data_IF_569160984860
#
_entry.id   IF_569160984860
#
_cell.length_a   1.000
_cell.length_b   1.000
_cell.length_c   1.000
_cell.angle_alpha   90.00
_cell.angle_beta   90.00
_cell.angle_gamma   90.00
#
_symmetry.space_group_name_H-M   'P 1'
#
loop_
_entity.id
_entity.type
_entity.pdbx_description
1 polymer ?
#
# COMPACT_ATOMS: atom_id res chain seq x y z
N UNK A 1 -25.68 2.80 8.26
CA UNK A 1 -25.42 1.74 7.22
C UNK A 1 -24.32 1.14 7.49
N UNK A 2 -24.27 -0.08 7.61
CA UNK A 2 -22.87 -1.02 7.32
C UNK A 2 -22.35 -1.12 6.03
N UNK A 3 -21.26 -0.68 5.79
CA UNK A 3 -20.56 -0.95 4.45
C UNK A 3 -20.51 -2.55 4.38
N UNK A 4 -21.38 -2.62 3.33
CA UNK A 4 -20.96 -4.31 3.08
C UNK A 4 -19.65 -4.65 2.73
N UNK A 5 -19.00 -5.67 2.91
CA UNK A 5 -17.73 -5.83 2.85
C UNK A 5 -17.36 -6.18 1.08
N UNK A 6 -16.74 -5.21 0.64
CA UNK A 6 -16.80 -5.71 -1.21
C UNK A 6 -16.58 -6.91 -1.54
N UNK A 7 -16.72 -7.42 -2.17
CA UNK A 7 -16.98 -8.86 -3.22
C UNK A 7 -15.15 -9.34 -3.16
N UNK A 8 -15.02 -10.46 -2.87
CA UNK A 8 -13.46 -10.48 -2.94
C UNK A 8 -13.14 -10.48 -4.13
N UNK A 9 -13.48 -10.68 -5.59
CA UNK A 9 -12.63 -11.09 -6.85
C UNK A 9 -13.00 -9.14 -7.02
N UNK A 10 -13.80 -8.10 -6.75
CA UNK A 10 -13.44 -6.69 -6.91
C UNK A 10 -13.02 -6.26 -5.99
N UNK A 11 -12.95 -6.76 -5.19
CA UNK A 11 -11.52 -6.38 -4.04
C UNK A 11 -9.92 -6.38 -4.98
N UNK A 12 -9.77 -7.65 -5.07
CA UNK A 12 -8.76 -7.91 -5.79
C UNK A 12 -8.78 -7.25 -7.58
N UNK A 13 -9.15 -7.25 -7.77
CA UNK A 13 -9.18 -6.77 -9.36
C UNK A 13 -8.82 -5.03 -9.24
N UNK A 14 -9.65 -4.41 -8.04
CA UNK A 14 -9.56 -3.26 -7.64
C UNK A 14 -8.36 -3.13 -6.67
N UNK A 15 -7.44 -3.60 -6.32
CA UNK A 15 -6.38 -3.57 -5.89
C UNK A 15 -5.11 -4.04 -6.88
N UNK A 16 -5.38 -4.86 -7.87
CA UNK A 16 -3.92 -4.90 -8.58
C UNK A 16 -4.24 -3.13 -9.98
N UNK A 17 -5.51 -2.69 -10.08
CA UNK A 17 -5.72 -1.59 -10.66
C UNK A 17 -5.30 -0.49 -9.71
N UNK A 18 -5.23 -0.35 -8.39
CA UNK A 18 -4.55 0.38 -7.58
C UNK A 18 -3.42 0.81 -7.72
N UNK A 19 -2.80 -0.66 -7.33
CA UNK A 19 -1.18 -0.98 -7.93
C UNK A 19 -0.64 -0.64 -8.80
N UNK A 20 -1.10 -0.56 -10.18
CA UNK A 20 -0.92 -0.30 -10.99
C UNK A 20 -0.59 1.61 -10.89
N UNK A 21 -1.64 1.96 -10.50
CA UNK A 21 -1.50 3.30 -10.32
C UNK A 21 -0.16 3.70 -9.46
N UNK A 22 -0.46 3.07 -8.14
CA UNK A 22 0.50 3.32 -7.64
C UNK A 22 2.34 3.52 -8.33
N UNK A 23 2.30 2.48 -8.69
CA UNK A 23 3.86 2.08 -9.44
C UNK A 23 3.94 2.56 -11.02
N UNK A 24 2.97 3.03 -11.89
CA UNK A 24 3.56 3.40 -13.03
C UNK A 24 2.99 5.25 -12.85
N UNK A 25 1.59 4.98 -12.41
CA UNK A 25 1.46 6.60 -12.77
C UNK A 25 1.96 7.67 -11.51
N UNK A 26 2.44 7.06 -10.64
CA UNK A 26 2.75 7.81 -9.14
C UNK A 26 4.52 7.66 -8.98
N UNK A 27 4.46 6.10 -8.37
CA UNK A 27 6.21 6.19 -8.38
C UNK A 27 6.80 6.48 -9.13
N UNK A 28 6.85 5.63 -10.47
CA UNK A 28 7.65 6.07 -11.46
C UNK A 28 7.77 7.34 -12.20
N UNK A 29 6.81 8.47 -12.39
CA UNK A 29 7.22 10.06 -12.26
C UNK A 29 7.43 10.40 -11.31
N UNK A 30 6.99 10.07 -10.22
CA UNK A 30 7.80 10.61 -8.94
C UNK A 30 9.33 10.40 -8.90
N UNK A 31 10.24 9.00 -8.95
CA UNK A 31 10.98 8.80 -9.37
C UNK A 31 12.02 9.76 -10.25
N UNK A 32 11.57 9.45 -11.43
CA UNK A 32 12.23 10.50 -12.57
C UNK A 32 12.11 12.15 -12.30
N UNK A 33 11.31 12.33 -11.53
CA UNK A 33 10.82 13.49 -11.07
C UNK A 33 12.08 14.68 -9.88
N UNK A 34 11.94 13.58 -8.77
CA UNK A 34 12.21 13.87 -7.29
C UNK A 34 13.10 12.68 -7.00
N UNK A 35 13.32 11.77 -7.77
CA UNK A 35 14.88 10.58 -7.31
C UNK A 35 13.89 10.09 -6.11
N UNK A 36 12.68 9.81 -5.84
CA UNK A 36 11.77 8.86 -4.34
C UNK A 36 10.93 8.93 -5.07
N UNK A 37 10.35 7.43 -4.61
CA UNK A 37 9.76 6.19 -4.78
C UNK A 37 8.32 6.46 -3.67
N UNK A 38 8.20 7.13 -2.61
CA UNK A 38 7.82 6.88 -1.30
C UNK A 38 6.68 7.43 -1.53
N UNK A 39 5.49 6.89 -1.52
CA UNK A 39 3.87 7.48 -1.44
C UNK A 39 3.72 7.66 0.27
N UNK A 40 2.76 8.29 0.60
CA UNK A 40 1.73 8.54 1.59
C UNK A 40 0.53 7.98 1.71
N UNK A 41 -0.01 8.25 2.77
CA UNK A 41 -1.58 7.64 2.91
C UNK A 41 -1.92 9.00 3.55
N UNK A 42 -3.38 9.24 2.77
CA UNK A 42 -4.13 10.53 3.21
C UNK A 42 -5.97 10.05 3.11
N UNK A 43 -6.35 10.54 3.42
CA UNK A 43 -7.96 10.16 3.48
C UNK A 43 -8.98 10.18 2.67
N UNK A 44 -8.97 8.35 2.59
CA UNK A 44 -9.51 8.17 1.17
C UNK A 44 -8.55 7.72 0.14
N UNK A 45 -7.48 7.93 0.19
CA UNK A 45 -6.31 7.13 -0.38
C UNK A 45 -4.72 7.50 0.06
N UNK A 46 -4.48 7.67 -1.04
CA UNK A 46 -2.58 7.98 -1.39
C UNK A 46 -2.11 8.92 -2.28
N UNK A 47 -0.78 9.29 -2.02
CA UNK A 47 -0.44 10.57 -2.74
C UNK A 47 1.31 10.03 -2.37
N UNK A 48 1.60 11.13 -3.81
CA UNK A 48 3.42 11.18 -4.33
C UNK A 48 3.30 11.99 -3.16
N UNK A 49 4.92 11.79 -2.29
CA UNK A 49 5.30 12.76 -1.20
C UNK A 49 6.63 14.10 -1.65
N UNK A 50 6.57 13.63 -3.12
CA UNK A 50 7.24 14.91 -3.85
C UNK A 50 6.79 15.02 -5.46
N UNK A 51 7.48 15.64 -6.26
CA UNK A 51 6.68 16.22 -7.72
C UNK A 51 7.19 15.05 -8.45
N UNK A 52 5.67 14.58 -9.24
CA UNK A 52 4.65 15.65 -9.80
C UNK A 52 3.55 15.28 -8.38
N UNK A 53 3.26 16.92 -8.19
CA UNK A 53 1.76 16.31 -7.08
C UNK A 53 0.43 15.57 -7.41
N UNK A 54 0.34 14.13 -7.23
CA UNK A 54 -0.06 13.33 -7.81
C UNK A 54 -0.99 13.04 -6.29
N UNK A 55 -2.37 12.38 -6.07
CA UNK A 55 -3.39 11.73 -5.56
C UNK A 55 -4.42 10.81 -6.08
N UNK A 56 -4.23 10.16 -5.38
CA UNK A 56 -5.21 8.97 -5.22
C UNK A 56 -6.40 9.34 -4.50
N UNK A 57 -7.92 9.78 -4.97
CA UNK A 57 -9.29 10.08 -4.20
C UNK A 57 -9.82 8.86 -4.17
N UNK A 58 -10.83 8.13 -3.66
CA UNK A 58 -11.51 6.79 -4.16
C UNK A 58 -10.92 6.47 -5.46
N UNK A 59 -11.73 6.26 -6.46
CA UNK A 59 -11.76 5.86 -7.86
C UNK A 59 -11.42 6.77 -8.57
N UNK A 60 -10.51 8.20 -8.27
CA UNK A 60 -10.40 9.13 -8.93
C UNK A 60 -8.50 9.53 -8.43
N UNK A 61 -8.11 10.07 -9.99
CA UNK A 61 -6.62 10.51 -10.05
C UNK A 61 -7.01 12.05 -9.75
N UNK A 62 -6.60 12.92 -9.35
CA UNK A 62 -6.14 14.03 -8.76
C UNK A 62 -4.48 14.56 -9.14
N UNK A 63 -4.51 15.45 -9.57
CA UNK A 63 -3.50 16.20 -9.75
C UNK A 63 -3.20 17.59 -9.97
N UNK A 64 -2.84 18.33 -9.06
CA UNK A 64 -3.09 19.68 -8.65
C UNK A 64 -3.64 20.58 -8.50
N UNK A 65 -4.71 19.65 -8.14
CA UNK A 65 -6.19 20.32 -7.66
C UNK A 65 -6.80 20.82 -9.07
N UNK A 66 -6.53 20.57 -10.15
CA UNK A 66 -7.38 21.00 -11.57
C UNK A 66 -7.57 19.87 -12.24
N UNK A 67 -6.81 19.10 -12.62
CA UNK A 67 -7.29 17.90 -13.28
C UNK A 67 -7.99 16.74 -12.15
N UNK A 68 -8.82 15.92 -12.33
CA UNK A 68 -10.00 15.19 -11.93
C UNK A 68 -9.97 14.05 -12.59
N UNK A 69 -9.50 13.00 -12.82
CA UNK A 69 -9.64 11.78 -14.15
C UNK A 69 -10.34 10.35 -13.14
N UNK A 70 -11.18 9.82 -13.36
CA UNK A 70 -12.06 8.78 -13.26
C UNK A 70 -10.54 7.43 -13.33
N UNK A 71 -10.50 6.60 -12.30
CA UNK A 71 -9.39 5.52 -12.67
C UNK A 71 -10.08 4.46 -13.17
N UNK A 72 -11.44 4.15 -13.08
CA UNK A 72 -11.97 2.53 -13.92
C UNK A 72 -12.29 3.69 -15.07
N UNK A 73 -11.67 1.90 -16.03
CA UNK A 73 -12.21 1.83 -17.51
C UNK A 73 -11.24 2.73 -18.07
N UNK A 74 -9.83 3.22 -18.06
CA UNK A 74 -8.73 4.19 -18.01
C UNK A 74 -7.66 3.33 -18.26
N UNK A 75 -6.53 3.22 -18.61
CA UNK A 75 -5.01 3.31 -18.56
C UNK A 75 -4.52 3.65 -17.74
N UNK A 76 -3.43 3.42 -17.97
CA UNK A 76 -2.17 4.33 -16.96
C UNK A 76 -1.67 5.36 -17.77
N UNK A 77 -1.50 4.79 -18.92
CA UNK A 77 -0.96 5.74 -19.97
C UNK A 77 -1.85 6.84 -20.53
N UNK A 78 -2.93 6.55 -20.24
CA UNK A 78 -4.26 7.79 -20.39
C UNK A 78 -4.09 8.30 -19.46
N UNK A 79 -3.56 8.35 -18.17
CA UNK A 79 -3.88 8.78 -16.65
C UNK A 79 -2.21 9.53 -16.77
N UNK A 80 -1.56 9.30 -17.13
CA UNK A 80 0.23 9.81 -17.31
C UNK A 80 -0.02 10.92 -18.41
N UNK A 81 -0.90 10.39 -19.27
CA UNK A 81 -1.16 12.00 -20.29
C UNK A 81 -1.55 12.85 -19.75
N UNK A 82 -2.96 12.67 -19.11
CA UNK A 82 -3.77 13.38 -18.90
C UNK A 82 -3.45 14.29 -17.61
N UNK A 83 -2.66 13.80 -16.68
CA UNK A 83 -1.80 14.90 -15.64
C UNK A 83 -0.75 15.42 -16.12
N UNK A 84 0.15 14.82 -17.30
CA UNK A 84 1.30 15.38 -17.93
C UNK A 84 2.45 14.68 -17.26
N UNK A 85 2.21 13.98 -16.18
CA UNK A 85 3.43 13.36 -15.20
C UNK A 85 4.26 12.04 -16.48
N UNK A 86 3.61 11.71 -16.90
CA UNK A 86 4.25 10.69 -17.98
C UNK A 86 3.48 9.32 -17.42
N UNK A 87 4.34 8.22 -17.84
CA UNK A 87 3.97 6.75 -17.27
C UNK A 87 5.20 6.01 -16.82
N UNK A 88 5.17 4.57 -16.46
CA UNK A 88 5.71 3.41 -16.17
C UNK A 88 7.00 3.51 -14.90
N UNK A 89 7.35 2.04 -14.63
CA UNK A 89 7.85 2.01 -13.44
C UNK A 89 8.88 2.49 -12.73
N UNK A 90 9.40 2.89 -11.89
CA UNK A 90 10.95 3.11 -11.12
C UNK A 90 11.67 2.53 -12.02
N UNK A 91 12.68 3.30 -13.41
CA UNK A 91 13.25 1.74 -13.79
C UNK A 91 14.49 1.59 -13.22
N UNK A 92 15.24 0.34 -13.08
CA UNK A 92 16.20 0.08 -12.84
C UNK A 92 16.28 -0.13 -11.26
N UNK A 93 15.09 -0.08 -10.72
CA UNK A 93 15.34 0.01 -8.90
C UNK A 93 14.78 -1.31 -8.03
N UNK A 94 13.51 -2.27 -8.52
CA UNK A 94 13.46 -3.33 -8.48
C UNK A 94 12.51 -4.17 -9.38
N UNK A 95 12.76 -5.31 -9.12
CA UNK A 95 12.47 -6.84 -10.16
C UNK A 95 10.69 -6.89 -10.38
N UNK A 96 9.95 -6.95 -8.80
CA UNK A 96 9.22 -7.24 -8.79
C UNK A 96 7.83 -6.06 -8.56
N UNK A 97 6.81 -5.69 -8.90
CA UNK A 97 5.90 -4.49 -8.52
C UNK A 97 4.65 -5.03 -9.04
N UNK A 98 3.23 -4.28 -9.77
CA UNK A 98 1.99 -4.54 -10.05
C UNK A 98 1.97 -5.51 -11.13
N UNK A 99 3.11 -5.94 -11.95
CA UNK A 99 3.00 -6.62 -13.07
C UNK A 99 1.54 -6.25 -14.73
N UNK A 100 1.60 -4.68 -14.13
CA UNK A 100 0.67 -4.31 -15.18
C UNK A 100 1.34 -3.52 -16.41
N UNK A 101 0.84 -3.24 -17.30
CA UNK A 101 1.16 -2.67 -18.33
C UNK A 101 1.03 -1.61 -18.87
N UNK A 102 1.18 -0.40 -19.40
CA UNK A 102 1.10 1.55 -19.28
C UNK A 102 -0.49 1.16 -19.95
N UNK A 103 -0.57 0.21 -20.72
CA UNK A 103 -1.70 -0.09 -21.92
C UNK A 103 -2.70 -1.20 -21.13
N UNK A 104 -3.10 -1.44 -19.86
CA UNK A 104 -3.59 -2.34 -19.63
C UNK A 104 -4.80 -1.31 -18.81
N UNK A 105 -6.35 -1.54 -18.65
CA UNK A 105 -7.48 -0.96 -18.81
C UNK A 105 -7.64 -1.08 -16.99
N UNK A 106 -7.76 -0.16 -16.47
CA UNK A 106 -8.21 -0.17 -14.80
C UNK A 106 -9.02 -0.47 -14.40
N UNK A 107 -9.50 -1.21 -13.60
CA UNK A 107 -11.23 -1.71 -13.22
C UNK A 107 -11.01 -1.04 -11.49
N UNK A 108 -11.70 -0.35 -11.08
CA UNK A 108 -11.75 0.40 -10.42
C UNK A 108 -12.92 0.39 -9.73
N UNK A 109 -13.53 -0.81 -8.35
CA UNK A 109 -15.03 -0.51 -7.76
C UNK A 109 -14.73 0.66 -6.69
N UNK A 110 -15.51 1.21 -6.79
CA UNK A 110 -15.62 2.80 -5.39
C UNK A 110 -16.13 2.32 -4.21
N UNK A 111 -16.65 0.52 -3.89
CA UNK A 111 -16.63 0.52 -2.66
C UNK A 111 -15.61 -0.34 -2.18
N UNK A 112 -14.90 -1.57 -3.11
CA UNK A 112 -13.45 -1.69 -2.75
C UNK A 112 -12.38 -0.69 -2.64
N UNK A 113 -12.61 0.43 -3.69
CA UNK A 113 -11.51 1.20 -3.47
C UNK A 113 -11.25 2.21 -2.11
N UNK A 114 -12.64 2.07 -1.20
CA UNK A 114 -13.10 2.89 -0.23
C UNK A 114 -12.47 2.05 0.95
N UNK A 115 -12.97 0.63 0.62
CA UNK A 115 -12.05 -0.25 1.93
C UNK A 115 -10.65 -0.25 2.08
N UNK A 116 -10.04 -0.35 0.77
CA UNK A 116 -8.45 -0.62 1.20
C UNK A 116 -8.15 0.86 1.63
N UNK A 117 -8.74 2.00 0.94
CA UNK A 117 -8.22 3.55 1.81
C UNK A 117 -8.56 3.46 3.31
N UNK A 118 -9.34 2.39 3.85
CA UNK A 118 -9.83 2.72 4.85
C UNK A 118 -8.86 1.83 5.59
N UNK A 119 -8.33 0.78 4.63
CA UNK A 119 -7.26 -0.37 5.75
C UNK A 119 -6.31 0.11 6.11
N UNK A 120 -5.61 1.62 4.69
CA UNK A 120 -4.38 1.92 4.30
C UNK A 120 -4.15 3.30 5.93
N UNK A 121 -6.05 4.04 5.74
CA UNK A 121 -5.87 4.70 6.93
C UNK A 121 -5.58 3.89 8.60
N UNK A 122 -6.08 2.91 8.67
CA UNK A 122 -6.36 2.28 9.76
C UNK A 122 -4.73 1.75 10.64
N UNK A 123 -3.95 1.22 9.32
CA UNK A 123 -2.38 1.28 9.36
C UNK A 123 -1.71 2.16 9.98
N UNK A 124 -1.71 3.31 8.85
CA UNK A 124 -1.01 5.10 9.04
C UNK A 124 -1.21 5.16 10.74
N UNK A 125 -2.29 5.34 10.92
CA UNK A 125 -2.86 5.63 12.72
C UNK A 125 -2.35 4.96 13.47
N UNK A 126 -2.17 3.26 13.31
CA UNK A 126 -1.50 2.51 13.93
C UNK A 126 0.19 2.22 14.16
N UNK A 127 0.73 2.85 12.91
CA UNK A 127 2.24 2.74 12.79
C UNK A 127 2.75 3.89 13.21
N UNK A 128 1.69 5.46 12.76
CA UNK A 128 2.21 6.55 13.92
C UNK A 128 2.53 6.40 15.17
N UNK A 129 1.32 5.35 15.78
CA UNK A 129 1.07 5.13 17.05
C UNK A 129 2.10 4.20 17.92
N UNK A 130 2.66 3.29 16.81
CA UNK A 130 3.88 3.01 17.18
C UNK A 130 5.05 3.32 17.17
N UNK A 131 5.34 3.83 16.49
CA UNK A 131 6.59 4.75 16.06
C UNK A 131 6.59 6.46 15.63
N UNK A 132 6.42 7.24 16.42
CA UNK A 132 6.09 8.20 16.36
C UNK A 132 7.15 9.38 15.60
N UNK A 133 8.87 8.61 15.98
CA UNK A 133 9.61 9.45 15.07
C UNK A 133 9.76 8.72 13.66
N UNK A 134 9.51 7.51 13.28
CA UNK A 134 9.05 6.98 12.33
C UNK A 134 7.69 7.42 11.11
N UNK A 135 8.33 7.55 9.77
CA UNK A 135 6.89 8.15 8.84
C UNK A 135 7.26 7.13 7.94
N UNK A 136 5.40 6.56 7.93
CA UNK A 136 4.77 5.67 6.84
C UNK A 136 4.89 5.59 5.79
N UNK A 137 5.73 4.43 5.05
CA UNK A 137 5.53 4.49 3.87
C UNK A 137 4.99 3.39 2.96
N UNK A 138 3.87 4.24 2.06
CA UNK A 138 3.15 2.66 1.26
C UNK A 138 3.98 2.61 0.13
N UNK A 139 5.11 1.41 0.01
CA UNK A 139 5.50 1.13 -1.17
C UNK A 139 5.06 0.66 -2.31
N UNK A 140 5.67 0.94 -3.31
CA UNK A 140 4.58 0.50 -4.71
C UNK A 140 5.15 -0.26 -5.50
N UNK A 141 6.49 -0.97 -4.64
CA UNK A 141 6.93 -2.63 -5.06
C UNK A 141 5.94 -3.77 -4.70
N UNK A 142 5.68 -3.77 -3.36
CA UNK A 142 4.54 -4.71 -2.99
C UNK A 142 3.08 -3.77 -2.48
N UNK A 143 2.82 -2.67 -2.40
CA UNK A 143 1.91 -2.00 -2.47
C UNK A 143 1.37 -2.09 -1.11
N UNK A 144 2.51 -2.09 0.21
CA UNK A 144 2.01 -2.11 1.18
C UNK A 144 2.23 -0.65 1.98
N UNK A 145 1.63 -0.41 3.58
CA UNK A 145 2.63 0.74 3.91
C UNK A 145 3.19 0.13 5.26
N UNK A 146 4.41 0.81 5.37
CA UNK A 146 5.15 0.03 6.15
C UNK A 146 6.06 1.07 7.14
N UNK A 147 6.52 0.78 8.18
CA UNK A 147 7.72 0.91 9.17
C UNK A 147 8.35 0.41 9.36
N UNK A 148 9.87 0.61 9.82
CA UNK A 148 11.06 -0.44 10.16
C UNK A 148 11.78 0.25 11.13
N UNK A 149 11.54 -0.27 12.58
CA UNK A 149 12.49 -0.04 13.74
C UNK A 149 13.11 -1.10 14.13
N UNK A 150 14.26 -0.72 14.84
CA UNK A 150 14.83 -1.65 15.36
C UNK A 150 14.97 -3.04 14.36
N UNK A 151 15.34 -3.20 13.08
CA UNK A 151 15.39 -4.04 11.84
C UNK A 151 14.15 -5.02 12.35
N UNK A 152 13.21 -4.33 12.50
CA UNK A 152 11.84 -5.04 12.71
C UNK A 152 10.95 -4.13 11.56
N UNK A 153 10.41 -4.85 10.79
CA UNK A 153 9.21 -3.63 9.45
C UNK A 153 7.51 -4.46 10.12
N UNK A 154 7.15 -2.99 10.46
CA UNK A 154 5.86 -3.60 10.34
C UNK A 154 4.59 -2.79 9.96
N UNK A 155 3.85 -3.42 9.23
CA UNK A 155 3.08 -3.01 7.81
C UNK A 155 1.40 -3.65 7.91
N UNK A 156 1.02 -3.19 6.84
CA UNK A 156 -0.36 -3.76 6.01
C UNK A 156 -0.18 -3.26 5.13
N UNK A 157 -0.02 -4.75 4.19
CA UNK A 157 -0.48 -4.90 3.06
C UNK A 157 -2.39 -5.33 2.87
N UNK A 158 -2.24 -4.39 1.46
CA UNK A 158 -3.50 -4.67 1.09
C UNK A 158 -3.76 -6.24 0.16
N UNK A 159 -3.12 -6.49 0.37
CA UNK A 159 -3.26 -8.41 0.21
C UNK A 159 -2.00 -8.49 -1.41
N UNK A 160 -2.22 -9.92 -1.59
CA UNK A 160 -1.19 -10.53 -2.43
C UNK A 160 -1.07 -11.87 -2.30
N UNK A 161 -0.72 -12.65 -2.63
CA UNK A 161 0.26 -14.06 -3.09
C UNK A 161 0.25 -14.71 -2.10
N UNK A 162 0.29 -14.15 -0.02
CA UNK A 162 0.51 -14.66 0.67
C UNK A 162 -0.76 -14.88 1.55
N UNK A 163 -1.78 -13.56 1.66
CA UNK A 163 -3.10 -13.19 2.12
C UNK A 163 -3.55 -12.32 1.13
N UNK A 164 -4.44 -13.26 -0.21
CA UNK A 164 -5.57 -12.23 -1.11
C UNK A 164 -5.98 -10.89 -0.81
N UNK A 165 -6.30 -10.81 0.86
CA UNK A 165 -7.32 -9.90 2.01
C UNK A 165 -6.03 -8.62 2.54
N UNK A 166 -6.77 -7.82 2.52
CA UNK A 166 -5.33 -6.74 3.71
C UNK A 166 -5.27 -7.28 5.17
N UNK A 167 -4.05 -6.98 5.40
CA UNK A 167 -3.90 -8.07 6.31
C UNK A 167 -1.75 -7.18 7.15
N UNK A 168 -2.52 -7.59 8.24
CA UNK A 168 -1.55 -6.72 9.49
C UNK A 168 0.05 -7.95 8.99
N UNK A 169 1.33 -7.36 8.76
CA UNK A 169 2.15 -7.92 9.47
C UNK A 169 3.31 -7.30 10.39
N UNK A 170 4.19 -8.03 10.83
CA UNK A 170 5.45 -7.69 11.55
C UNK A 170 6.70 -8.64 10.93
N UNK A 171 7.75 -8.32 10.19
CA UNK A 171 8.66 -8.98 9.83
C UNK A 171 10.00 -9.03 10.32
N UNK A 172 10.45 -9.43 11.20
CA UNK A 172 11.93 -9.20 11.76
C UNK A 172 12.64 -9.61 10.61
N UNK A 173 13.87 -8.67 10.40
CA UNK A 173 14.96 -9.32 9.37
C UNK A 173 15.94 -10.81 9.75
N UNK A 174 15.74 -11.15 11.19
CA UNK A 174 16.25 -12.35 11.07
C UNK A 174 14.78 -12.88 11.70
N UNK A 175 14.41 -14.45 10.71
CA UNK A 175 13.37 -15.21 10.98
C UNK A 175 13.01 -15.59 12.93
N UNK A 176 11.94 -15.44 13.15
CA UNK A 176 12.31 -16.03 14.17
C UNK A 176 11.16 -17.14 14.45
N UNK A 177 10.64 -17.80 15.60
CA UNK A 177 10.17 -18.95 15.81
C UNK A 177 8.95 -19.21 16.87
N UNK A 178 8.28 -19.50 17.05
CA UNK A 178 7.10 -19.51 17.91
C UNK A 178 5.37 -19.20 17.06
N UNK A 179 4.49 -19.26 18.16
CA UNK A 179 3.10 -19.14 17.28
C UNK A 179 2.93 -17.99 17.51
N UNK A 180 4.00 -16.92 17.59
CA UNK A 180 3.31 -15.88 16.96
C UNK A 180 3.82 -16.00 15.57
N UNK A 181 4.72 -16.37 15.51
CA UNK A 181 5.71 -16.04 14.04
C UNK A 181 5.07 -17.28 13.21
N UNK A 182 3.96 -17.14 12.60
CA UNK A 182 2.89 -17.81 11.77
C UNK A 182 3.30 -18.07 10.40
N UNK A 183 3.71 -16.71 9.89
CA UNK A 183 4.56 -16.95 7.95
C UNK A 183 5.86 -16.89 8.24
N UNK A 184 6.50 -17.09 7.17
CA UNK A 184 7.81 -17.14 6.54
C UNK A 184 8.58 -16.05 6.85
N UNK A 185 7.95 -15.03 6.41
CA UNK A 185 8.57 -13.56 6.47
C UNK A 185 8.55 -12.92 8.21
N UNK A 186 7.42 -13.86 9.16
CA UNK A 186 7.65 -13.28 10.19
C UNK A 186 5.94 -13.58 11.04
N UNK A 187 5.17 -12.45 11.31
CA UNK A 187 3.49 -12.78 11.69
C UNK A 187 2.59 -12.17 10.45
N UNK A 188 1.57 -12.67 9.88
CA UNK A 188 0.65 -11.95 9.33
C UNK A 188 -0.75 -12.26 9.76
N UNK A 189 -2.19 -11.10 9.88
CA UNK A 189 -2.78 -11.46 10.73
C UNK A 189 -4.44 -10.49 9.82
N UNK A 190 -5.30 -11.47 8.86
CA UNK A 190 -6.23 -10.18 8.44
C UNK A 190 -6.73 -9.42 9.04
N UNK A 191 -7.02 -8.27 8.45
CA UNK A 191 -7.32 -6.92 9.13
C UNK A 191 -8.96 -7.13 9.50
N UNK A 192 -9.61 -7.67 9.00
CA UNK A 192 -11.00 -8.11 9.18
C UNK A 192 -10.99 -8.93 10.87
N UNK A 193 -9.82 -9.80 11.08
CA UNK A 193 -9.97 -10.80 12.08
C UNK A 193 -9.17 -9.53 13.45
N UNK A 194 -8.46 -8.15 13.25
CA UNK A 194 -7.84 -7.67 14.31
C UNK A 194 -8.80 -6.60 14.38
N UNK A 195 -8.88 -6.25 15.86
CA UNK A 195 -9.86 -5.33 16.60
C UNK A 195 -8.48 -4.09 16.85
N UNK A 196 -7.86 -4.69 17.78
CA UNK A 196 -6.40 -3.60 17.74
C UNK A 196 -5.16 -3.89 17.26
N UNK A 197 -5.09 -3.18 16.04
CA UNK A 197 -3.74 -2.89 15.27
C UNK A 197 -2.60 -2.79 15.71
N UNK A 198 -2.64 -1.69 16.40
CA UNK A 198 -2.07 -0.87 17.23
C UNK A 198 -1.22 -2.56 18.26
N UNK A 199 -2.18 -2.83 18.93
CA UNK A 199 -1.83 -4.30 19.70
C UNK A 199 -0.85 -5.21 19.26
N UNK A 200 -1.23 -5.69 17.93
CA UNK A 200 -0.66 -6.64 16.83
C UNK A 200 0.50 -6.49 16.99
N UNK A 201 0.81 -4.84 16.74
CA UNK A 201 2.30 -4.30 16.21
C UNK A 201 3.11 -4.59 17.66
N UNK A 202 2.63 -3.89 18.63
CA UNK A 202 3.18 -3.34 20.09
C UNK A 202 3.73 -5.31 20.17
N UNK A 203 2.76 -6.10 20.52
CA UNK A 203 2.93 -7.41 20.57
C UNK A 203 4.13 -7.99 19.95
N UNK A 204 3.99 -7.78 18.33
CA UNK A 204 5.43 -8.26 17.44
C UNK A 204 6.81 -7.51 17.92
N UNK A 205 6.56 -6.18 18.49
CA UNK A 205 7.66 -5.48 18.99
C UNK A 205 8.51 -6.01 20.28
N UNK A 206 7.13 -6.82 20.57
CA UNK A 206 7.81 -7.12 22.60
C UNK A 206 8.42 -8.91 22.02
N UNK A 207 7.53 -9.65 21.19
CA UNK A 207 8.32 -10.66 20.64
C UNK A 207 10.11 -10.87 19.98
N UNK A 208 9.81 -9.60 19.07
CA UNK A 208 11.21 -9.81 18.54
C UNK A 208 12.44 -9.21 19.23
N UNK A 209 12.06 -8.88 20.36
CA UNK A 209 12.85 -8.45 21.09
C UNK A 209 13.15 -10.02 22.45
N UNK A 210 12.50 -10.32 22.27
CA UNK A 210 12.22 -11.87 23.24
C UNK A 210 12.68 -12.89 22.68
N UNK A 211 12.07 -12.64 21.76
CA UNK A 211 12.52 -14.36 20.75
C UNK A 211 13.38 -14.41 19.57
N UNK A 212 14.26 -15.25 19.98
CA UNK A 212 16.03 -15.33 19.43
C UNK A 212 16.03 -15.17 17.84
N UNK A 213 16.56 -15.21 17.02
CA UNK A 213 16.70 -15.61 15.81
C UNK A 213 16.82 -17.36 15.65
N UNK A 214 15.67 -17.81 14.76
CA UNK A 214 15.80 -18.95 14.04
C UNK A 214 16.95 -19.76 13.77
#
# INVERSE_FOLDING_TARGET
>A
MNAEEPDVEELATTRRSLHAVAELVMAGPQYRTSGTIRLGVVPGGFRTVAEPGLRVEGDALVAGGQVRAPLDGRTPAELGAATGAGVGAPENLYHDGSGASPDDVLRVDPAAAGHLARCLARGDEALRRLAPDATPVLWPEHFDLAVTVDEVTYGVSLGDGHLGVPYAYVSPWEPRAGEFWNAPFGAARPLSELHDLHGFFAEGRERAAEDGPK
#
